data_IF_489604287152
#
_entry.id   IF_489604287152
#
_cell.length_a   1.000
_cell.length_b   1.000
_cell.length_c   1.000
_cell.angle_alpha   90.00
_cell.angle_beta   90.00
_cell.angle_gamma   90.00
#
_symmetry.space_group_name_H-M   'P 1'
#
loop_
_entity.id
_entity.type
_entity.pdbx_description
1 polymer ?
#
# COMPACT_ATOMS: atom_id res chain seq x y z
N UNK A 1 18.91 -29.26 20.15
CA UNK A 1 18.60 -28.23 19.61
C UNK A 1 17.60 -27.93 18.32
N UNK A 2 17.13 -27.10 18.72
CA UNK A 2 15.92 -26.58 17.65
C UNK A 2 16.34 -25.66 16.63
N UNK A 3 15.85 -26.08 15.26
CA UNK A 3 16.90 -25.27 14.39
C UNK A 3 15.35 -24.32 14.49
N UNK A 4 16.22 -22.78 14.72
CA UNK A 4 15.61 -21.61 14.79
C UNK A 4 14.86 -21.66 12.69
N UNK A 5 13.63 -22.22 12.31
CA UNK A 5 13.26 -21.93 10.92
C UNK A 5 13.39 -20.29 10.68
N UNK A 6 14.30 -20.18 9.52
CA UNK A 6 13.83 -18.51 9.06
C UNK A 6 12.41 -18.70 8.06
N UNK A 7 11.50 -18.49 8.67
CA UNK A 7 10.19 -18.41 7.55
C UNK A 7 10.85 -17.17 6.58
N UNK A 8 10.68 -18.01 5.12
CA UNK A 8 11.89 -16.92 4.56
C UNK A 8 10.29 -15.99 3.85
N UNK A 9 9.80 -14.99 4.27
CA UNK A 9 8.74 -14.39 4.30
C UNK A 9 8.88 -14.08 3.12
N UNK A 10 7.70 -14.10 2.41
CA UNK A 10 7.69 -13.57 0.99
C UNK A 10 7.16 -12.28 1.35
N UNK A 11 7.94 -11.34 1.05
CA UNK A 11 7.62 -9.76 1.28
C UNK A 11 6.57 -9.49 0.49
N UNK A 12 5.46 -9.32 -0.21
CA UNK A 12 5.00 -8.16 -1.05
C UNK A 12 5.90 -7.31 -1.44
N UNK A 13 5.93 -7.31 -2.60
CA UNK A 13 6.53 -5.94 -3.22
C UNK A 13 5.52 -4.99 -3.20
N UNK A 14 5.98 -3.59 -2.72
CA UNK A 14 5.24 -2.22 -2.78
C UNK A 14 4.36 -2.04 -3.87
N UNK A 15 3.44 -1.18 -4.03
CA UNK A 15 2.94 -0.86 -5.38
C UNK A 15 3.41 0.74 -5.53
N UNK A 16 4.09 0.78 -6.36
CA UNK A 16 4.89 2.12 -6.86
C UNK A 16 4.00 2.54 -7.83
N UNK A 17 3.60 3.54 -7.30
CA UNK A 17 2.57 5.10 -8.38
C UNK A 17 3.29 6.30 -8.95
N UNK A 18 4.67 6.43 -8.56
CA UNK A 18 5.25 7.69 -8.70
C UNK A 18 5.28 7.66 -10.82
N UNK A 19 4.66 8.34 -11.70
CA UNK A 19 4.52 8.89 -12.61
C UNK A 19 3.46 8.48 -13.38
N UNK A 20 2.74 7.91 -12.38
CA UNK A 20 1.28 6.67 -12.90
C UNK A 20 0.43 8.13 -12.92
N UNK A 21 -0.52 7.59 -14.17
CA UNK A 21 -1.48 9.01 -14.54
C UNK A 21 -2.52 9.33 -13.30
N UNK A 22 -2.93 10.12 -12.91
CA UNK A 22 -4.07 10.14 -11.77
C UNK A 22 -5.58 9.27 -11.77
N UNK A 23 -5.78 8.90 -14.05
CA UNK A 23 -6.79 8.02 -13.89
C UNK A 23 -6.79 6.94 -13.71
N UNK A 24 -5.19 6.62 -13.36
CA UNK A 24 -5.30 4.56 -13.45
C UNK A 24 -5.01 4.28 -12.17
N UNK A 25 -4.57 5.06 -11.43
CA UNK A 25 -4.43 5.09 -9.59
C UNK A 25 -5.57 4.22 -9.38
N UNK A 26 -6.76 4.54 -9.45
CA UNK A 26 -7.40 3.75 -8.84
C UNK A 26 -7.56 2.72 -8.50
N UNK A 27 -7.44 1.81 -10.12
CA UNK A 27 -7.60 0.74 -10.60
C UNK A 27 -6.78 -0.31 -10.12
N UNK A 28 -5.25 0.27 -10.45
CA UNK A 28 -4.21 -0.39 -9.93
C UNK A 28 -4.24 -0.39 -8.23
N UNK A 29 -4.59 0.67 -7.46
CA UNK A 29 -4.89 0.19 -5.81
C UNK A 29 -5.50 -1.14 -5.58
N UNK A 30 -7.11 -0.93 -6.06
CA UNK A 30 -7.70 -1.61 -5.53
C UNK A 30 -7.18 -3.32 -6.26
N UNK A 31 -6.74 -3.36 -7.79
CA UNK A 31 -6.01 -4.90 -8.14
C UNK A 31 -5.01 -4.99 -7.30
N UNK A 32 -4.19 -4.43 -6.76
CA UNK A 32 -2.83 -4.37 -5.40
C UNK A 32 -3.35 -4.96 -4.34
N UNK A 33 -4.58 -4.20 -3.90
CA UNK A 33 -5.31 -4.54 -2.66
C UNK A 33 -5.65 -6.23 -2.09
N UNK A 34 -6.89 -6.08 -3.48
CA UNK A 34 -7.76 -7.13 -3.62
C UNK A 34 -6.94 -8.85 -3.76
N UNK A 35 -5.98 -8.12 -4.38
CA UNK A 35 -5.09 -9.85 -5.09
C UNK A 35 -4.00 -10.28 -3.75
N UNK A 36 -3.75 -9.28 -2.74
CA UNK A 36 -3.21 -9.48 -1.92
C UNK A 36 -3.45 -9.06 -0.27
N UNK A 37 -5.26 -8.81 0.03
CA UNK A 37 -5.52 -8.69 1.20
C UNK A 37 -5.30 -9.25 2.39
N UNK A 38 -4.75 -10.69 2.04
CA UNK A 38 -4.75 -11.80 3.45
C UNK A 38 -3.27 -11.55 3.86
N UNK A 39 -2.57 -10.40 3.32
CA UNK A 39 -0.45 -10.36 3.79
C UNK A 39 -0.41 -8.73 3.84
N UNK A 40 -1.83 -8.11 4.54
CA UNK A 40 -1.59 -7.21 5.38
C UNK A 40 -0.83 -7.22 5.98
N UNK A 41 -0.08 -6.10 7.31
CA UNK A 41 0.49 -4.94 6.34
C UNK A 41 0.55 -4.78 4.61
N UNK A 42 -0.06 -3.99 3.60
CA UNK A 42 0.35 -3.88 2.36
C UNK A 42 1.22 -2.23 2.44
N UNK A 43 1.90 -2.14 1.18
CA UNK A 43 2.45 -0.40 1.40
C UNK A 43 2.44 -0.40 0.14
N UNK A 44 1.85 1.03 -0.49
CA UNK A 44 1.50 1.72 -1.48
C UNK A 44 2.69 3.05 -1.18
N UNK A 45 3.35 3.32 -2.35
CA UNK A 45 4.26 4.29 -2.58
C UNK A 45 3.54 5.48 -3.47
N UNK A 46 3.21 6.39 -2.70
CA UNK A 46 2.79 7.57 -3.62
C UNK A 46 3.52 9.01 -3.90
N UNK A 47 4.75 8.61 -3.18
CA UNK A 47 5.49 10.00 -3.58
C UNK A 47 4.71 11.17 -2.99
N UNK A 48 4.99 12.18 -2.88
CA UNK A 48 5.17 13.81 -2.40
C UNK A 48 3.92 14.50 -2.67
N UNK A 49 3.02 13.80 -3.41
CA UNK A 49 2.14 14.22 -4.55
C UNK A 49 0.59 13.75 -3.63
N UNK A 50 0.39 15.22 -3.26
CA UNK A 50 -1.30 14.99 -2.48
C UNK A 50 -2.49 14.77 -2.95
N UNK A 51 -2.37 15.05 -4.70
CA UNK A 51 -3.28 14.49 -5.60
C UNK A 51 -3.10 12.95 -5.25
N UNK A 52 -2.07 12.33 -5.69
CA UNK A 52 -1.88 10.80 -5.52
C UNK A 52 -2.32 10.26 -4.30
N UNK A 53 -1.95 11.08 -3.29
CA UNK A 53 -2.25 10.31 -1.66
C UNK A 53 -3.88 10.61 -1.73
N UNK A 54 -4.66 11.53 -2.14
CA UNK A 54 -6.22 11.76 -1.94
C UNK A 54 -6.65 11.03 -2.56
N UNK A 55 -6.73 10.08 -3.98
CA UNK A 55 -6.63 9.49 -5.16
C UNK A 55 -6.66 7.89 -3.97
N UNK A 56 -5.57 7.47 -3.62
CA UNK A 56 -5.43 6.27 -2.95
C UNK A 56 -6.33 5.98 -1.60
N UNK A 57 -6.00 7.37 -1.36
CA UNK A 57 -7.05 7.37 0.32
C UNK A 57 -8.70 7.30 0.13
N UNK A 58 -9.38 7.92 -0.90
CA UNK A 58 -10.55 7.93 -1.56
C UNK A 58 -11.08 6.24 -2.04
N UNK A 59 -10.20 5.66 -2.27
CA UNK A 59 -10.35 4.14 -3.22
C UNK A 59 -10.06 3.48 -1.62
N UNK A 60 -9.33 3.56 -0.80
CA UNK A 60 -9.25 2.77 0.37
C UNK A 60 -10.54 2.90 1.66
N UNK A 61 -10.78 4.51 1.45
CA UNK A 61 -12.30 4.74 2.11
C UNK A 61 -13.71 3.94 1.24
N UNK A 62 -13.70 4.08 -0.48
CA UNK A 62 -14.74 3.18 -0.76
C UNK A 62 -14.72 1.90 0.13
N UNK A 63 -13.69 1.08 -0.06
CA UNK A 63 -13.95 -0.42 0.13
C UNK A 63 -13.90 -0.23 1.60
N UNK A 64 -13.45 0.65 2.64
CA UNK A 64 -13.83 0.24 3.60
C UNK A 64 -12.29 -0.25 4.47
N UNK A 65 -11.20 -0.23 3.62
CA UNK A 65 -9.77 -0.51 4.60
C UNK A 65 -9.02 0.42 5.38
N UNK A 66 -8.66 0.26 6.35
CA UNK A 66 -7.82 0.64 6.97
C UNK A 66 -6.61 1.29 6.41
N UNK A 67 -5.97 2.48 7.20
CA UNK A 67 -4.90 3.10 6.57
C UNK A 67 -3.93 4.05 7.48
N UNK A 68 -3.04 4.05 7.35
CA UNK A 68 -1.94 4.73 7.71
C UNK A 68 -1.03 5.51 6.58
N UNK A 69 -0.92 6.69 6.90
CA UNK A 69 -0.14 7.89 5.95
C UNK A 69 1.21 7.83 6.35
N UNK A 70 2.28 7.18 5.60
CA UNK A 70 3.62 7.58 6.16
C UNK A 70 3.91 7.51 7.45
N UNK A 71 5.61 7.89 8.02
CA UNK A 71 5.72 8.39 9.12
C UNK A 71 6.20 9.49 9.16
N UNK A 72 7.14 9.30 10.91
CA UNK A 72 7.48 10.75 11.06
C UNK A 72 8.82 10.91 10.27
N UNK A 73 8.88 10.38 9.51
CA UNK A 73 10.14 11.11 8.50
C UNK A 73 10.17 10.75 7.05
N UNK A 74 9.12 10.43 6.85
CA UNK A 74 9.09 9.55 5.33
C UNK A 74 6.76 9.94 5.08
N UNK A 75 6.43 10.48 4.38
CA UNK A 75 4.75 10.83 4.01
C UNK A 75 5.02 10.31 2.59
N UNK A 76 5.69 9.81 2.12
CA UNK A 76 5.79 9.32 0.48
C UNK A 76 4.77 8.21 0.47
N UNK A 77 4.26 7.54 1.29
CA UNK A 77 4.07 6.12 1.25
C UNK A 77 2.31 6.12 1.85
N UNK A 78 1.67 4.96 2.03
CA UNK A 78 0.61 4.61 2.16
C UNK A 78 0.71 2.80 2.91
N UNK A 79 0.45 2.77 4.38
CA UNK A 79 0.49 1.08 4.48
C UNK A 79 -1.31 0.77 4.60
N UNK A 80 -1.56 -0.08 4.20
CA UNK A 80 -2.67 -0.51 4.44
C UNK A 80 -2.88 -1.74 5.59
N UNK A 81 -3.77 -1.25 6.45
CA UNK A 81 -3.65 -2.22 7.94
C UNK A 81 -4.90 -3.57 7.24
N UNK A 82 -5.68 -3.32 6.82
CA UNK A 82 -6.90 -4.20 6.99
C UNK A 82 -7.64 -3.92 8.10
#
# INVERSE_FOLDING_TARGET
MAKRLKTKYHSIPSLDLHGIKHADVSILVENYIFKHQDACPLKIITGNSDKMKKIVITTLKLHGFNYQEGDYYNRGYIHVLN
#
